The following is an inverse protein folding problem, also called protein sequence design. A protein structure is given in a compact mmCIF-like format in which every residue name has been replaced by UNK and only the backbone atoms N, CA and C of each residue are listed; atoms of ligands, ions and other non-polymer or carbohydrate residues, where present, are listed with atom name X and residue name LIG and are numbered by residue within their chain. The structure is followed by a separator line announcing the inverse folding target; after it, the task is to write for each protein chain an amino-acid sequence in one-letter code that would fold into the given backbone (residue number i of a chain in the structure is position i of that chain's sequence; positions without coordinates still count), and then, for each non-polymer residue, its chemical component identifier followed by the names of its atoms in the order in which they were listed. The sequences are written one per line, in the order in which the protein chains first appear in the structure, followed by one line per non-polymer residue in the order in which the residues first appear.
data_IF_685346356829
#
_entry.id   IF_685346356829
#
_cell.length_a   1.000
_cell.length_b   1.000
_cell.length_c   1.000
_cell.angle_alpha   90.00
_cell.angle_beta   90.00
_cell.angle_gamma   90.00
#
_symmetry.space_group_name_H-M   'P 1'
#
loop_
_entity.id
_entity.type
_entity.pdbx_description
1 polymer ?
#
# COMPACT_ATOMS: atom_id res chain seq x y z
N UNK A 1 -6.48 1.50 -3.69
CA UNK A 1 -5.76 2.41 -2.67
C UNK A 1 -5.20 3.57 -3.46
N UNK A 2 -5.45 4.64 -3.10
CA UNK A 2 -5.13 5.68 -3.69
C UNK A 2 -3.35 6.26 -2.92
N UNK A 3 -2.37 6.77 -3.62
CA UNK A 3 -1.16 7.11 -3.19
C UNK A 3 -1.12 8.45 -3.25
N UNK A 4 -0.46 8.86 -1.85
CA UNK A 4 -0.56 9.76 -1.16
C UNK A 4 -1.41 10.87 -1.33
N UNK A 5 -2.91 10.05 -1.17
CA UNK A 5 -4.06 11.02 -0.73
C UNK A 5 -4.30 11.53 0.69
N UNK A 6 -4.21 12.41 1.05
CA UNK A 6 -4.88 13.13 2.66
C UNK A 6 -6.47 12.60 3.13
N UNK A 7 -6.55 13.27 4.14
CA UNK A 7 -8.25 12.52 4.47
C UNK A 7 -8.71 14.08 3.76
N UNK A 8 -8.47 15.46 4.19
CA UNK A 8 -8.76 16.80 3.97
C UNK A 8 -8.52 16.73 2.18
N UNK A 9 -8.55 15.98 1.57
CA UNK A 9 -8.00 16.03 0.62
C UNK A 9 -9.54 15.85 -0.60
N UNK A 10 -10.56 15.06 -0.12
CA UNK A 10 -11.69 15.01 -0.36
C UNK A 10 -13.36 15.40 -0.12
N UNK A 11 -14.00 16.47 -0.66
CA UNK A 11 -15.45 17.09 -0.54
C UNK A 11 -16.14 16.13 0.72
N UNK A 12 -16.30 15.03 0.73
CA UNK A 12 -16.80 13.79 1.28
C UNK A 12 -16.11 14.64 3.12
N UNK A 13 -15.20 14.74 3.34
CA UNK A 13 -14.05 15.02 4.39
C UNK A 13 -13.86 16.45 4.78
N UNK A 14 -14.35 17.40 3.84
CA UNK A 14 -14.46 19.06 4.40
C UNK A 14 -13.36 19.75 3.07
N UNK A 15 -12.81 18.89 2.11
CA UNK A 15 -12.01 20.09 1.37
C UNK A 15 -13.41 20.77 -0.23
N UNK A 16 -13.00 22.01 -0.39
CA UNK A 16 -13.45 22.84 -0.82
C UNK A 16 -13.28 23.48 -1.82
N UNK A 17 -12.00 23.41 -2.13
CA UNK A 17 -10.98 23.53 -3.77
C UNK A 17 -10.91 23.20 -4.67
N UNK A 18 -10.87 21.71 -4.45
CA UNK A 18 -10.77 20.36 -5.13
C UNK A 18 -11.73 19.83 -5.80
N UNK A 19 -12.65 19.54 -6.44
CA UNK A 19 -14.09 19.05 -6.62
C UNK A 19 -13.77 17.40 -6.91
N UNK A 20 -14.78 16.99 -5.83
CA UNK A 20 -14.26 15.35 -6.29
C UNK A 20 -15.69 14.60 -6.49
N UNK A 21 -16.66 14.81 -7.22
CA UNK A 21 -17.81 14.40 -7.14
C UNK A 21 -18.57 12.98 -6.89
N UNK A 22 -17.58 12.42 -8.15
CA UNK A 22 -17.86 10.85 -7.89
C UNK A 22 -17.32 10.30 -6.53
N UNK A 23 -16.58 10.61 -5.73
CA UNK A 23 -16.04 10.05 -4.21
C UNK A 23 -16.95 10.48 -3.89
N UNK A 24 -17.50 11.58 -3.45
CA UNK A 24 -18.57 12.50 -2.71
C UNK A 24 -19.44 11.70 -2.64
N UNK A 25 -20.30 11.11 -4.04
CA UNK A 25 -20.90 10.36 -4.12
C UNK A 25 -21.13 9.46 -3.52
N UNK A 26 -20.26 8.40 -3.73
CA UNK A 26 -19.72 7.22 -3.52
C UNK A 26 -19.72 7.22 -1.80
N UNK A 27 -19.55 7.94 -0.64
CA UNK A 27 -19.28 8.06 0.38
C UNK A 27 -21.16 9.08 0.79
N UNK A 28 -21.98 9.42 0.09
CA UNK A 28 -23.24 9.54 0.15
C UNK A 28 -24.21 8.30 -0.03
N UNK A 29 -23.63 7.45 -0.36
CA UNK A 29 -24.44 6.22 -0.83
C UNK A 29 -23.84 4.65 -0.38
N UNK A 30 -22.48 4.79 0.25
CA UNK A 30 -21.95 3.89 1.00
C UNK A 30 -21.76 3.62 2.33
N UNK A 31 -20.65 3.71 3.08
CA UNK A 31 -19.71 3.36 4.09
C UNK A 31 -18.65 4.76 3.94
N UNK A 32 -19.04 5.96 5.00
CA UNK A 32 -17.77 6.40 5.40
C UNK A 32 -16.98 6.45 7.00
N UNK A 33 -15.66 6.10 6.44
CA UNK A 33 -15.07 5.51 7.96
C UNK A 33 -14.23 6.90 7.82
N UNK A 34 -14.62 7.14 9.49
CA UNK A 34 -14.11 8.99 10.04
C UNK A 34 -12.65 8.69 10.30
N UNK A 35 -12.40 7.24 11.06
CA UNK A 35 -11.01 7.28 11.92
C UNK A 35 -10.85 5.83 11.23
N UNK A 36 -10.32 5.77 9.70
CA UNK A 36 -9.20 4.69 9.63
C UNK A 36 -7.69 5.21 8.92
N UNK A 37 -6.89 5.03 9.86
CA UNK A 37 -5.57 4.84 9.29
C UNK A 37 -4.89 4.31 8.52
N UNK A 38 -3.76 4.91 7.64
CA UNK A 38 -3.00 3.73 6.64
C UNK A 38 -1.90 3.36 7.63
N UNK A 39 -1.31 2.30 7.47
CA UNK A 39 -0.66 1.55 8.58
C UNK A 39 0.75 2.15 8.88
N UNK A 40 1.24 3.15 7.73
CA UNK A 40 2.70 3.94 7.70
C UNK A 40 1.76 5.64 7.15
N UNK A 41 3.03 6.43 7.94
CA UNK A 41 2.80 7.73 6.87
C UNK A 41 3.74 7.93 5.45
N UNK A 42 4.52 6.16 5.04
CA UNK A 42 5.18 6.71 3.73
C UNK A 42 4.75 5.35 3.07
N UNK A 43 4.63 4.98 1.85
CA UNK A 43 4.07 4.48 0.96
C UNK A 43 4.31 2.75 0.85
N UNK A 44 5.76 2.91 1.00
CA UNK A 44 5.81 1.05 1.04
C UNK A 44 5.69 0.71 2.53
N UNK A 45 5.80 1.11 3.64
CA UNK A 45 5.25 0.38 4.81
C UNK A 45 4.16 0.28 5.03
N UNK A 46 3.37 1.48 4.48
CA UNK A 46 1.55 1.09 4.09
C UNK A 46 1.13 0.17 3.21
N UNK A 47 2.02 -0.32 2.30
CA UNK A 47 1.60 -0.93 1.34
C UNK A 47 1.70 -2.42 1.68
N UNK A 48 2.95 -2.50 2.65
CA UNK A 48 3.45 -3.85 3.29
C UNK A 48 1.92 -4.36 4.39
N UNK A 49 2.34 -3.58 5.05
CA UNK A 49 0.81 -3.42 5.96
C UNK A 49 -0.13 -4.12 5.67
N UNK A 50 -0.88 -3.10 4.28
CA UNK A 50 -1.93 -3.48 3.68
C UNK A 50 -1.76 -4.89 2.95
N UNK A 51 -0.48 -4.85 2.79
CA UNK A 51 -0.62 -6.15 1.86
C UNK A 51 -0.50 -7.79 2.79
N UNK A 52 0.34 -7.77 3.65
CA UNK A 52 0.41 -8.86 4.75
C UNK A 52 -0.57 -8.38 5.91
N UNK A 53 -1.52 -7.68 6.00
CA UNK A 53 -2.36 -7.75 7.38
C UNK A 53 -1.21 -7.73 8.35
N UNK A 54 -0.32 -7.38 8.69
CA UNK A 54 0.76 -7.43 9.66
C UNK A 54 0.82 -5.80 10.68
N UNK A 55 1.03 -5.40 11.83
CA UNK A 55 0.70 -4.58 12.03
C UNK A 55 2.35 -3.03 11.90
N UNK A 56 2.11 -2.28 11.92
CA UNK A 56 3.35 -1.49 11.63
C UNK A 56 4.88 -1.96 12.16
N UNK A 57 5.06 -2.55 13.47
CA UNK A 57 5.59 -2.75 14.27
C UNK A 57 6.56 -4.07 14.12
N UNK A 58 5.53 -5.25 13.03
CA UNK A 58 5.90 -6.84 12.60
C UNK A 58 6.16 -6.83 11.50
N UNK A 59 5.76 -5.86 10.36
CA UNK A 59 6.27 -6.29 9.15
C UNK A 59 7.51 -5.53 8.43
N UNK A 60 8.23 -6.21 8.10
CA UNK A 60 9.77 -6.02 7.34
C UNK A 60 10.09 -4.65 6.93
N UNK A 61 9.03 -4.16 5.84
CA UNK A 61 9.06 -3.15 5.28
C UNK A 61 8.83 -2.03 6.59
N UNK A 62 9.71 -1.23 6.98
CA UNK A 62 9.44 -0.16 7.75
C UNK A 62 9.56 1.32 7.48
N UNK A 63 10.24 1.63 6.35
CA UNK A 63 10.45 2.88 5.21
C UNK A 63 10.72 2.49 3.93
N UNK A 64 10.60 3.43 2.89
CA UNK A 64 11.05 3.95 2.03
C UNK A 64 12.04 3.42 1.56
N UNK A 65 13.26 3.43 2.65
CA UNK A 65 14.66 3.60 2.31
C UNK A 65 15.47 2.60 3.66
N UNK A 66 16.12 1.14 3.60
CA UNK A 66 15.88 0.62 4.72
C UNK A 66 17.85 1.50 5.05
N UNK A 67 17.97 1.81 5.96
CA UNK A 67 19.44 2.17 6.70
C UNK A 67 20.41 0.90 6.44
N UNK A 68 20.36 -0.54 6.47
CA UNK A 68 21.35 -1.24 6.08
C UNK A 68 20.46 -2.20 5.13
N UNK A 69 20.82 -3.10 4.48
CA UNK A 69 20.51 -4.12 3.71
C UNK A 69 19.77 -3.48 2.65
N UNK A 70 19.06 -4.30 2.07
CA UNK A 70 18.01 -4.17 0.81
C UNK A 70 19.08 -4.46 -0.33
N UNK A 71 18.11 -4.28 -1.66
CA UNK A 71 18.98 -4.28 -3.38
C UNK A 71 18.96 -2.73 -3.71
N UNK A 72 19.61 -2.58 -4.29
CA UNK A 72 20.06 -0.64 -5.22
C UNK A 72 18.90 -0.89 -6.25
N UNK A 73 18.24 -0.21 -6.38
CA UNK A 73 17.79 0.21 -7.95
C UNK A 73 18.64 1.12 -8.58
N UNK A 74 17.70 1.44 -9.41
CA UNK A 74 18.43 2.05 -11.12
C UNK A 74 18.64 3.48 -10.47
N UNK A 75 18.26 3.94 -9.62
CA UNK A 75 18.77 5.53 -8.97
C UNK A 75 20.06 5.40 -8.02
N UNK A 76 20.26 3.76 -7.95
CA UNK A 76 21.39 3.66 -5.94
C UNK A 76 20.78 3.78 -5.38
N UNK A 77 19.36 4.19 -5.10
CA UNK A 77 19.08 4.16 -3.85
C UNK A 77 18.52 2.31 -3.12
N UNK A 78 18.61 2.39 -2.45
CA UNK A 78 18.32 0.96 -1.67
C UNK A 78 16.93 0.56 -1.86
N UNK A 79 16.36 -0.12 -1.85
CA UNK A 79 14.61 -1.11 -1.41
C UNK A 79 15.16 -1.85 -0.78
N UNK A 80 14.06 -2.17 0.53
CA UNK A 80 13.99 -3.52 1.34
C UNK A 80 12.71 -4.60 0.45
N UNK A 81 12.79 -5.39 -0.98
CA UNK A 81 12.05 -6.36 -0.82
C UNK A 81 11.40 -6.93 0.11
N UNK A 82 10.11 -7.25 -0.17
CA UNK A 82 9.20 -7.73 0.81
C UNK A 82 9.76 -9.51 0.31
N UNK A 83 9.99 -10.02 2.20
CA UNK A 83 10.82 -11.44 2.27
C UNK A 83 9.37 -12.40 1.97
N UNK A 84 9.97 -13.27 0.82
CA UNK A 84 9.10 -14.14 0.29
C UNK A 84 8.17 -15.57 1.41
N UNK A 85 8.80 -15.21 3.28
CA UNK A 85 7.90 -15.87 3.81
C UNK A 85 7.00 -15.03 4.26
N UNK A 86 7.04 -13.60 3.94
CA UNK A 86 5.49 -12.66 4.03
C UNK A 86 4.34 -12.86 3.17
N UNK A 87 3.35 -13.82 3.81
CA UNK A 87 2.32 -14.00 2.62
C UNK A 87 1.57 -13.06 2.96
N UNK A 88 0.74 -12.63 1.68
CA UNK A 88 0.30 -11.38 1.09
C UNK A 88 -1.51 -11.90 1.18
N UNK A 89 -2.08 -11.07 0.95
CA UNK A 89 -3.75 -11.53 1.37
C UNK A 89 -3.99 -11.66 -0.51
N UNK A 90 -3.47 -11.67 -1.24
CA UNK A 90 -3.25 -11.63 -2.32
C UNK A 90 -2.65 -13.53 -2.64
N UNK A 91 -2.30 -14.32 -2.11
CA UNK A 91 -1.79 -15.16 -1.95
C UNK A 91 -2.60 -16.00 -1.10
N UNK A 92 -3.56 -15.52 0.79
CA UNK A 92 -3.97 -16.40 0.57
C UNK A 92 -5.90 -16.45 -0.18
N UNK A 93 -5.97 -15.33 -0.82
CA UNK A 93 -7.02 -15.51 -2.24
C UNK A 93 -6.85 -16.49 -3.13
N UNK A 94 -5.38 -16.13 -3.91
CA UNK A 94 -5.22 -17.87 -4.76
C UNK A 94 -5.21 -18.95 -4.27
N UNK A 95 -4.45 -19.22 -2.98
CA UNK A 95 -4.95 -20.62 -2.22
C UNK A 95 -6.34 -21.01 -2.09
N UNK A 96 -7.04 -19.92 -2.34
CA UNK A 96 -8.87 -20.32 -1.88
C UNK A 96 -9.23 -20.25 -3.21
N UNK A 97 -8.64 -20.07 -4.51
CA UNK A 97 -9.16 -20.33 -5.59
C UNK A 97 -9.36 -19.09 -6.43
N UNK A 98 -9.32 -17.99 -5.95
CA UNK A 98 -9.12 -16.50 -6.93
C UNK A 98 -8.01 -16.27 -7.57
N UNK A 99 -8.61 -15.92 -8.89
CA UNK A 99 -7.59 -15.06 -9.73
C UNK A 99 -7.23 -13.66 -9.14
N UNK A 100 -6.06 -13.45 -9.15
CA UNK A 100 -5.56 -12.44 -8.17
C UNK A 100 -4.47 -11.34 -9.08
N UNK A 101 -5.08 -10.39 -8.75
CA UNK A 101 -4.07 -9.61 -10.00
C UNK A 101 -3.37 -8.05 -9.68
N UNK A 102 -2.84 -7.48 -9.77
CA UNK A 102 -2.12 -6.01 -9.64
C UNK A 102 -2.01 -5.49 -10.10
N UNK A 103 -2.26 -3.88 -10.30
CA UNK A 103 -2.68 -3.27 -11.50
C UNK A 103 -1.96 -2.00 -10.86
N UNK A 104 -1.13 -0.84 -11.16
CA UNK A 104 0.03 -0.25 -10.54
C UNK A 104 0.84 0.22 -9.71
N UNK A 105 1.45 1.18 -9.01
CA UNK A 105 2.34 1.04 -7.49
C UNK A 105 2.33 -0.08 -6.75
N UNK A 106 3.12 -0.94 -7.05
CA UNK A 106 3.26 -1.79 -5.78
C UNK A 106 4.05 -1.56 -4.65
N UNK A 107 5.52 -0.99 -4.96
CA UNK A 107 6.45 -0.15 -3.97
C UNK A 107 7.13 -1.14 -2.94
N UNK A 108 7.11 -2.63 -3.31
CA UNK A 108 7.58 -3.53 -2.21
C UNK A 108 8.62 -4.64 -2.76
N UNK A 109 8.77 -4.48 -4.12
CA UNK A 109 10.17 -5.26 -4.60
C UNK A 109 10.48 -4.65 -6.03
N UNK A 110 12.17 -5.03 -6.15
CA UNK A 110 12.93 -4.33 -7.11
C UNK A 110 12.84 -5.31 -8.37
N UNK A 111 12.51 -5.60 -9.44
CA UNK A 111 12.35 -6.12 -10.25
C UNK A 111 13.83 -7.76 -10.32
N UNK A 112 13.00 -8.43 -10.50
CA UNK A 112 13.83 -9.70 -10.20
C UNK A 112 14.49 -10.01 -8.39
N UNK A 113 13.71 -9.22 -7.32
CA UNK A 113 14.00 -9.61 -6.13
C UNK A 113 12.40 -10.75 -5.65
N UNK A 114 12.62 -10.94 -4.52
CA UNK A 114 11.71 -11.85 -3.47
C UNK A 114 10.33 -11.24 -3.96
N UNK A 115 10.24 -10.37 -3.60
CA UNK A 115 8.65 -9.20 -3.18
C UNK A 115 8.53 -9.23 -4.68
N UNK A 116 8.64 -9.92 -5.79
CA UNK A 116 8.09 -9.24 -7.31
C UNK A 116 7.06 -9.97 -7.24
N UNK A 117 5.48 -9.27 -7.46
CA UNK A 117 4.16 -9.79 -7.50
C UNK A 117 4.57 -10.89 -9.46
N UNK A 118 3.92 -12.00 -8.70
CA UNK A 118 4.50 -13.40 -10.25
C UNK A 118 2.59 -13.41 -10.21
#
# INVERSE_FOLDING_TARGET
MADDLGYGDLGCYGQTVIQTPQLDQMAATGMRFTQVYAGSTVCAPSRAVLATGKHSGQVSIRGNFPNVGGVRDKFGLRRLPLPAAEVTFAEVLQDAGYYTAMIGKWGLAEPGSTGEPT
#
